data_IF_821480461485
#
_entry.id   IF_821480461485
#
_cell.length_a   1.000
_cell.length_b   1.000
_cell.length_c   1.000
_cell.angle_alpha   90.00
_cell.angle_beta   90.00
_cell.angle_gamma   90.00
#
_symmetry.space_group_name_H-M   'P 1'
#
loop_
_entity.id
_entity.type
_entity.pdbx_description
1 polymer ?
#
# COMPACT_ATOMS: atom_id res chain seq x y z
N UNK A 1 -17.13 -4.38 -1.03
CA UNK A 1 -16.70 -5.53 -0.38
C UNK A 1 -14.95 -5.56 0.02
N UNK A 2 -15.11 -5.63 1.77
CA UNK A 2 -13.87 -5.20 2.37
C UNK A 2 -13.15 -6.71 2.14
N UNK A 3 -11.78 -6.43 1.27
CA UNK A 3 -11.43 -7.88 1.64
C UNK A 3 -11.04 -8.35 2.97
N UNK A 4 -11.25 -9.51 3.20
CA UNK A 4 -11.27 -10.17 4.09
C UNK A 4 -9.82 -11.54 4.47
N UNK A 5 -9.17 -10.79 4.50
CA UNK A 5 -7.43 -11.74 4.76
C UNK A 5 -7.35 -12.14 5.81
N UNK A 6 -7.72 -13.59 5.99
CA UNK A 6 -7.99 -13.91 7.69
C UNK A 6 -6.32 -13.68 8.63
N UNK A 7 -6.74 -13.66 9.37
CA UNK A 7 -5.90 -13.06 10.58
C UNK A 7 -4.75 -11.82 10.38
N UNK A 8 -4.89 -11.05 9.10
CA UNK A 8 -4.36 -9.91 9.47
C UNK A 8 -5.08 -8.41 9.47
N UNK A 9 -5.27 -7.67 10.48
CA UNK A 9 -5.87 -6.41 10.43
C UNK A 9 -5.16 -4.96 9.60
N UNK A 10 -6.21 -4.85 7.98
CA UNK A 10 -5.96 -4.34 6.88
C UNK A 10 -6.11 -2.93 7.81
N UNK A 11 -5.46 -2.04 7.10
CA UNK A 11 -5.65 -0.34 7.45
C UNK A 11 -5.52 0.56 5.87
N UNK A 12 -6.67 1.84 5.62
CA UNK A 12 -6.29 2.05 4.76
C UNK A 12 -6.11 3.57 5.11
N UNK A 13 -4.87 3.68 6.62
CA UNK A 13 -4.38 5.17 6.96
C UNK A 13 -3.33 5.52 6.08
N UNK A 14 -3.53 5.97 5.27
CA UNK A 14 -2.65 6.13 4.39
C UNK A 14 -1.37 7.55 4.84
N UNK A 15 -1.86 8.32 5.80
CA UNK A 15 -0.96 9.12 6.50
C UNK A 15 -0.45 8.16 7.50
N UNK A 16 -0.82 7.06 8.27
CA UNK A 16 -0.01 6.32 9.29
C UNK A 16 0.93 5.67 8.48
N UNK A 17 0.50 4.69 6.74
CA UNK A 17 1.51 4.10 5.79
C UNK A 17 2.22 5.25 5.41
N UNK A 18 2.25 6.64 5.30
CA UNK A 18 3.43 7.15 4.45
C UNK A 18 4.37 7.41 5.93
N UNK A 19 3.77 7.58 7.07
CA UNK A 19 5.15 7.43 8.35
C UNK A 19 5.81 6.60 8.54
N UNK A 20 5.19 4.79 8.47
CA UNK A 20 6.16 3.60 8.80
C UNK A 20 6.92 3.56 7.34
N UNK A 21 6.57 3.90 6.06
CA UNK A 21 7.76 4.01 4.98
C UNK A 21 8.53 4.80 5.14
N UNK A 22 8.40 5.94 5.60
CA UNK A 22 9.22 7.02 6.08
C UNK A 22 10.19 7.15 6.77
N UNK A 23 9.84 6.28 8.08
CA UNK A 23 10.41 5.15 9.12
C UNK A 23 11.71 4.01 8.94
N UNK A 24 11.54 3.74 7.57
CA UNK A 24 12.18 3.06 6.54
C UNK A 24 11.31 1.08 6.67
N UNK A 25 10.44 1.04 7.25
CA UNK A 25 9.63 0.35 7.31
C UNK A 25 9.11 -0.44 5.80
N UNK A 26 8.87 -1.61 5.38
CA UNK A 26 9.11 -1.75 4.31
C UNK A 26 7.66 -2.90 4.63
N UNK A 27 6.69 -2.94 3.69
CA UNK A 27 4.99 -3.26 4.30
C UNK A 27 4.10 -4.06 3.17
N UNK A 28 3.90 -4.96 2.76
CA UNK A 28 2.71 -5.79 2.53
C UNK A 28 1.21 -5.48 1.98
N UNK A 29 1.24 -5.04 0.97
CA UNK A 29 -0.29 -4.41 0.76
C UNK A 29 -1.15 -4.92 -0.58
N UNK A 30 -2.35 -4.64 -0.31
CA UNK A 30 -3.15 -5.07 -1.55
C UNK A 30 -3.67 -3.80 -2.07
N UNK A 31 -3.52 -4.18 -3.70
CA UNK A 31 -4.02 -3.03 -4.16
C UNK A 31 -5.48 -3.60 -5.18
N UNK A 32 -6.23 -2.67 -5.49
CA UNK A 32 -7.23 -2.79 -6.78
C UNK A 32 -6.63 -2.85 -7.93
N UNK A 33 -6.38 -4.18 -8.54
CA UNK A 33 -6.06 -4.00 -9.95
C UNK A 33 -7.23 -3.83 -10.91
N UNK A 34 -8.31 -4.30 -10.60
CA UNK A 34 -9.60 -4.23 -11.31
C UNK A 34 -10.84 -4.65 -10.33
N UNK A 35 -11.47 -3.41 -10.77
CA UNK A 35 -13.39 -3.58 -10.12
C UNK A 35 -14.36 -4.56 -11.09
N UNK A 36 -13.58 -4.61 -12.92
CA UNK A 36 -14.51 -4.75 -13.56
C UNK A 36 -15.02 -6.22 -13.59
N UNK A 37 -14.43 -6.78 -13.02
CA UNK A 37 -15.05 -8.41 -12.72
C UNK A 37 -16.35 -8.54 -11.80
N UNK A 38 -16.87 -9.37 -12.05
CA UNK A 38 -17.57 -10.14 -11.39
C UNK A 38 -17.60 -9.80 -9.02
N UNK A 39 -15.89 -10.28 -9.09
CA UNK A 39 -15.54 -9.68 -8.38
C UNK A 39 -14.48 -9.32 -8.27
N UNK A 40 -13.52 -8.03 -7.59
CA UNK A 40 -12.94 -7.43 -7.51
C UNK A 40 -11.74 -7.87 -7.65
N UNK A 41 -10.50 -7.71 -8.25
CA UNK A 41 -9.21 -8.46 -8.19
C UNK A 41 -8.28 -7.47 -7.32
N UNK A 42 -7.54 -8.09 -6.11
CA UNK A 42 -6.67 -7.49 -5.66
C UNK A 42 -5.23 -7.92 -5.90
N UNK A 43 -4.15 -7.35 -6.12
CA UNK A 43 -2.82 -7.63 -6.45
C UNK A 43 -2.08 -7.21 -5.16
N UNK A 44 -0.66 -8.30 -4.93
CA UNK A 44 -0.29 -8.17 -3.89
C UNK A 44 1.39 -7.41 -3.85
N UNK A 45 1.24 -5.83 -3.66
CA UNK A 45 2.41 -5.73 -3.35
C UNK A 45 3.35 -4.86 -2.28
N UNK A 46 4.48 -4.39 -2.41
CA UNK A 46 5.13 -4.41 -1.75
C UNK A 46 5.51 -2.55 -1.92
N UNK A 47 4.86 -1.91 -0.62
CA UNK A 47 5.04 -0.59 -0.01
C UNK A 47 6.84 -0.12 0.57
N UNK A 48 7.47 0.58 -0.07
CA UNK A 48 8.87 1.07 0.29
C UNK A 48 9.29 2.56 0.14
N UNK A 49 9.44 3.34 1.05
CA UNK A 49 10.74 4.02 0.25
C UNK A 49 11.96 3.69 -0.10
N UNK A 50 12.46 3.44 -1.38
CA UNK A 50 13.83 3.13 -1.83
C UNK A 50 14.81 3.63 -1.56
N UNK A 51 16.25 3.59 -2.05
CA UNK A 51 17.67 4.47 -2.09
C UNK A 51 17.49 5.43 -2.57
N UNK A 52 16.87 6.24 -2.80
CA UNK A 52 16.97 7.11 -3.60
C UNK A 52 15.61 8.30 -2.88
N UNK A 53 15.05 7.74 -1.55
CA UNK A 53 14.51 8.53 -1.19
C UNK A 53 12.95 8.28 -2.04
N UNK A 54 12.79 7.65 -2.49
CA UNK A 54 11.42 7.54 -3.80
C UNK A 54 10.53 6.75 -3.09
N UNK A 55 8.77 7.25 -2.92
CA UNK A 55 8.20 5.74 -2.52
C UNK A 55 8.03 5.01 -3.70
N UNK A 56 7.77 3.64 -3.30
CA UNK A 56 7.63 2.76 -4.30
C UNK A 56 5.99 1.98 -3.62
N UNK A 57 5.51 1.44 -4.60
CA UNK A 57 4.26 0.82 -4.81
C UNK A 57 4.79 -0.08 -5.90
N UNK A 58 4.67 -1.41 -5.56
CA UNK A 58 5.19 -2.44 -6.80
C UNK A 58 5.26 -3.55 -6.36
N UNK A 59 5.16 -4.82 -7.62
CA UNK A 59 5.37 -6.06 -7.27
C UNK A 59 6.65 -6.08 -8.45
N UNK A 60 7.72 -6.91 -8.35
CA UNK A 60 8.98 -7.33 -9.09
C UNK A 60 8.42 -7.17 -10.54
N UNK A 61 9.08 -6.02 -10.61
CA UNK A 61 9.39 -5.46 -12.28
C UNK A 61 8.01 -4.76 -12.37
N UNK A 62 7.02 -4.62 -11.64
CA UNK A 62 5.94 -3.66 -11.88
C UNK A 62 5.79 -2.54 -10.83
N UNK A 63 5.48 -1.29 -11.51
CA UNK A 63 5.64 0.32 -10.70
C UNK A 63 4.26 0.48 -10.73
N UNK A 64 3.64 0.96 -9.25
CA UNK A 64 2.04 1.88 -9.55
C UNK A 64 2.29 3.25 -9.05
N UNK A 65 3.04 2.88 -8.36
CA UNK A 65 3.92 5.34 -7.91
C UNK A 65 3.18 5.25 -9.20
N UNK A 66 2.38 6.32 -9.35
CA UNK A 66 2.51 7.53 -10.38
C UNK A 66 3.72 8.64 -10.59
N UNK A 67 3.97 9.33 -11.55
CA UNK A 67 5.01 10.28 -12.28
C UNK A 67 5.19 11.26 -10.80
N UNK A 68 3.86 11.47 -9.67
CA UNK A 68 3.83 12.04 -8.70
C UNK A 68 4.91 11.91 -7.50
N UNK A 69 5.75 13.20 -7.25
CA UNK A 69 6.48 13.05 -6.06
C UNK A 69 6.00 13.30 -4.92
N UNK A 70 6.77 12.69 -3.90
CA UNK A 70 6.23 13.44 -2.62
C UNK A 70 5.00 12.72 -1.79
N UNK A 71 4.44 13.26 -1.15
CA UNK A 71 3.61 12.87 0.06
C UNK A 71 1.95 12.64 -0.33
N UNK A 72 1.86 13.99 -1.04
CA UNK A 72 0.58 13.86 -1.60
C UNK A 72 0.27 12.84 -2.89
N UNK A 73 1.35 12.94 -3.64
CA UNK A 73 1.02 12.26 -5.20
C UNK A 73 1.22 10.78 -4.23
N UNK A 74 2.06 9.89 -3.27
CA UNK A 74 1.82 9.47 -2.78
C UNK A 74 0.15 8.75 -2.29
N UNK A 75 -0.17 9.70 -1.23
CA UNK A 75 -1.55 9.40 -0.87
C UNK A 75 -2.83 9.59 -1.83
N UNK A 76 -2.20 10.25 -2.89
CA UNK A 76 -3.29 9.99 -4.05
C UNK A 76 -2.99 8.76 -5.18
N UNK A 77 -1.93 7.99 -4.95
CA UNK A 77 -2.07 6.62 -5.68
C UNK A 77 -2.48 6.11 -4.68
N UNK A 78 -2.79 6.35 -3.11
CA UNK A 78 -3.17 4.80 -2.31
C UNK A 78 -4.74 4.65 -2.59
N UNK A 79 -4.97 6.31 -2.78
CA UNK A 79 -6.56 6.15 -2.83
C UNK A 79 -7.23 5.84 -4.42
N UNK A 80 -6.19 5.81 -5.12
CA UNK A 80 -6.79 5.85 -6.99
C UNK A 80 -6.68 3.93 -6.77
N UNK A 81 -6.08 3.19 -5.70
CA UNK A 81 -5.79 2.34 -6.10
C UNK A 81 -6.25 1.55 -4.76
N UNK A 82 -7.28 1.77 -4.36
CA UNK A 82 -7.98 1.44 -2.71
C UNK A 82 -7.03 0.51 -2.24
N UNK A 83 -5.62 0.80 -1.53
CA UNK A 83 -4.53 0.23 -1.13
C UNK A 83 -5.05 -0.07 0.16
N UNK A 84 -4.71 -1.64 0.46
CA UNK A 84 -4.97 -1.95 2.05
C UNK A 84 -3.65 -2.44 2.14
N UNK A 85 -3.26 -1.85 3.55
CA UNK A 85 -1.68 -2.37 3.54
C UNK A 85 -1.98 -3.25 5.19
N UNK A 86 -0.92 -4.30 5.15
CA UNK A 86 -0.79 -4.68 7.16
C UNK A 86 -0.47 -3.45 7.71
N UNK A 87 -1.63 -3.38 8.69
CA UNK A 87 -1.29 -2.75 9.64
C UNK A 87 -0.28 -3.45 10.80
N UNK A 88 0.81 -3.14 11.18
CA UNK A 88 1.94 -3.32 12.76
C UNK A 88 1.10 -3.28 13.39
N UNK A 89 0.27 -4.08 14.14
CA UNK A 89 0.01 -3.99 15.55
C UNK A 89 1.06 -4.09 16.43
N UNK A 90 1.53 -2.76 17.10
CA UNK A 90 2.43 -2.75 18.00
C UNK A 90 1.82 -4.27 19.00
N UNK A 91 2.91 -4.88 18.47
CA UNK A 91 2.48 -6.11 19.94
C UNK A 91 3.39 -5.73 21.11
N UNK A 92 2.52 -5.48 21.65
CA UNK A 92 3.18 -5.53 23.03
C UNK A 92 2.93 -6.33 23.33
N UNK A 93 4.56 -7.01 24.07
CA UNK A 93 5.11 -8.01 25.04
C UNK A 93 3.94 -7.93 26.28
#
# INVERSE_FOLDING_TARGET
MKAKIKNYTLSQDYEHLWNLISEGHRLAAWLLYSDKFSEPIYDIVEVRINRFGEHNIGTRGIRYSGYETGKEGFLRTCEHYDLKFINPINSSK
#
